data_IF_298017727028
#
_entry.id   IF_298017727028
#
_cell.length_a   1.000
_cell.length_b   1.000
_cell.length_c   1.000
_cell.angle_alpha   90.00
_cell.angle_beta   90.00
_cell.angle_gamma   90.00
#
_symmetry.space_group_name_H-M   'P 1'
#
loop_
_entity.id
_entity.type
_entity.pdbx_description
1 polymer ?
#
# COMPACT_ATOMS: atom_id res chain seq x y z
N UNK A 1 -54.00 -25.63 52.26
CA UNK A 1 -54.40 -23.69 53.35
C UNK A 1 -52.86 -23.44 53.35
N UNK A 2 -52.43 -22.56 52.64
CA UNK A 2 -52.55 -21.63 52.24
C UNK A 2 -52.03 -20.55 51.58
N UNK A 3 -52.72 -19.77 50.57
CA UNK A 3 -52.78 -18.25 49.89
C UNK A 3 -51.16 -18.23 49.80
N UNK A 4 -51.06 -17.32 48.51
CA UNK A 4 -51.12 -16.04 48.00
C UNK A 4 -50.01 -15.01 48.39
N UNK A 5 -48.53 -14.73 48.00
CA UNK A 5 -48.38 -13.19 47.17
C UNK A 5 -48.28 -12.87 46.10
N UNK A 6 -48.81 -12.52 44.83
CA UNK A 6 -48.35 -12.29 43.50
C UNK A 6 -48.04 -10.42 43.69
N UNK A 7 -46.42 -10.52 43.33
CA UNK A 7 -45.88 -9.12 43.30
C UNK A 7 -45.58 -9.17 42.23
N UNK A 8 -46.13 -8.54 40.78
CA UNK A 8 -45.56 -7.57 39.91
C UNK A 8 -44.53 -6.75 39.91
N UNK A 9 -43.26 -6.98 39.21
CA UNK A 9 -42.40 -5.81 39.38
C UNK A 9 -42.37 -5.64 38.12
N UNK A 10 -42.79 -4.44 37.46
CA UNK A 10 -42.57 -3.43 36.25
C UNK A 10 -41.36 -3.49 35.87
N UNK A 11 -40.15 -3.82 35.42
CA UNK A 11 -39.18 -3.69 35.08
C UNK A 11 -39.22 -2.65 33.82
N UNK A 12 -38.85 -0.94 34.34
CA UNK A 12 -38.46 0.28 33.27
C UNK A 12 -37.39 -0.58 32.34
N UNK A 13 -37.51 -0.92 30.87
CA UNK A 13 -36.45 -0.96 30.10
C UNK A 13 -35.86 0.57 29.44
N UNK A 14 -34.94 0.54 30.25
CA UNK A 14 -34.08 2.11 30.06
C UNK A 14 -33.46 1.60 28.65
N UNK A 15 -33.86 1.96 27.40
CA UNK A 15 -33.35 1.96 26.45
C UNK A 15 -32.09 2.93 26.23
N UNK A 16 -30.67 2.71 26.60
CA UNK A 16 -29.77 3.09 26.06
C UNK A 16 -29.56 3.56 24.85
N UNK A 17 -29.76 4.57 24.15
CA UNK A 17 -29.53 4.86 22.55
C UNK A 17 -28.18 5.27 22.40
N UNK A 18 -26.85 3.89 22.59
CA UNK A 18 -25.76 4.34 21.82
C UNK A 18 -25.56 5.82 20.52
N UNK A 19 -25.77 6.71 21.55
CA UNK A 19 -25.12 7.76 20.57
C UNK A 19 -23.86 7.13 20.38
N UNK A 20 -23.82 7.12 18.58
CA UNK A 20 -22.78 6.49 17.60
C UNK A 20 -21.81 7.84 17.56
N UNK A 21 -20.90 7.62 18.15
CA UNK A 21 -19.45 9.10 18.02
C UNK A 21 -19.37 8.90 16.74
N UNK A 22 -19.77 10.33 15.90
CA UNK A 22 -18.94 10.09 14.73
C UNK A 22 -17.69 9.89 14.90
N UNK A 23 -16.56 9.26 14.33
CA UNK A 23 -15.39 9.54 13.98
C UNK A 23 -14.79 11.29 14.02
N UNK A 24 -14.06 11.68 14.86
CA UNK A 24 -13.40 13.26 14.82
C UNK A 24 -12.91 13.49 13.01
N UNK A 25 -12.64 14.39 12.06
CA UNK A 25 -12.26 13.83 11.10
C UNK A 25 -11.05 14.29 11.39
N UNK A 26 -9.82 12.94 10.78
CA UNK A 26 -8.32 12.86 11.06
C UNK A 26 -8.00 14.81 10.37
N UNK A 27 -6.93 15.32 11.64
CA UNK A 27 -6.37 16.18 11.41
C UNK A 27 -5.23 15.72 10.43
N UNK A 28 -5.49 16.23 8.83
CA UNK A 28 -5.06 16.27 7.96
C UNK A 28 -3.58 16.82 7.40
N UNK A 29 -2.35 16.61 8.36
CA UNK A 29 -1.38 17.20 7.99
C UNK A 29 -0.94 17.14 6.27
N UNK A 30 -1.33 18.46 6.34
CA UNK A 30 -0.64 18.43 4.93
C UNK A 30 1.07 18.37 4.58
N UNK A 31 1.25 17.71 3.25
CA UNK A 31 2.74 17.17 2.81
C UNK A 31 3.15 18.57 3.25
N UNK A 32 4.40 18.77 4.08
CA UNK A 32 5.30 19.52 4.42
C UNK A 32 6.62 19.72 3.29
N UNK A 33 6.13 20.91 1.87
CA UNK A 33 6.82 21.05 0.92
C UNK A 33 5.95 20.92 -0.09
N UNK A 34 4.38 21.15 0.00
CA UNK A 34 4.05 20.46 -1.47
C UNK A 34 3.39 22.07 -1.71
N UNK A 35 3.76 22.72 -2.55
CA UNK A 35 3.39 24.20 -2.88
C UNK A 35 2.49 24.37 -3.76
N UNK A 36 1.41 23.29 -3.99
CA UNK A 36 0.70 23.75 -5.29
C UNK A 36 -0.86 22.00 -5.18
N UNK A 37 -1.66 22.82 -6.27
CA UNK A 37 -2.77 21.70 -6.06
C UNK A 37 -2.02 20.13 -6.86
N UNK A 38 -2.13 18.95 -6.24
CA UNK A 38 -1.89 17.71 -6.58
C UNK A 38 -2.20 17.76 -7.55
N UNK A 39 -1.46 16.87 -8.87
CA UNK A 39 -1.88 16.82 -10.23
C UNK A 39 -2.80 14.98 -10.16
N UNK A 40 -2.15 14.29 -8.98
CA UNK A 40 -2.62 12.99 -8.91
C UNK A 40 -3.15 12.87 -7.47
N UNK A 41 -4.33 12.53 -6.77
CA UNK A 41 -4.28 12.04 -5.54
C UNK A 41 -5.38 11.36 -4.56
N UNK A 42 -5.48 10.82 -3.98
CA UNK A 42 -6.16 10.14 -3.04
C UNK A 42 -6.35 10.24 -1.50
N UNK A 43 -7.33 10.53 -1.16
CA UNK A 43 -7.57 10.77 0.23
C UNK A 43 -8.20 9.21 0.97
N UNK A 44 -8.92 8.37 -0.27
CA UNK A 44 -9.06 7.12 0.39
C UNK A 44 -10.88 7.19 1.42
N UNK A 45 -11.39 8.39 1.03
CA UNK A 45 -12.84 8.98 1.97
C UNK A 45 -13.81 7.54 1.32
N UNK A 46 -14.44 7.25 1.92
CA UNK A 46 -15.58 6.46 1.37
C UNK A 46 -15.96 5.73 2.70
N UNK A 47 -17.58 4.99 2.30
CA UNK A 47 -18.02 3.75 3.33
C UNK A 47 -16.71 2.80 3.66
N UNK A 48 -17.10 2.33 4.70
CA UNK A 48 -16.80 1.21 5.51
C UNK A 48 -17.36 0.01 4.34
N UNK A 49 -16.10 -0.73 3.66
CA UNK A 49 -16.18 -1.78 3.29
C UNK A 49 -16.38 -1.36 1.21
N UNK A 50 -16.37 0.05 1.17
CA UNK A 50 -16.67 0.21 -0.21
C UNK A 50 -15.31 -0.07 -1.02
N UNK A 51 -15.24 -0.59 -2.12
CA UNK A 51 -14.11 -0.11 -3.05
C UNK A 51 -13.68 0.97 -3.55
N UNK A 52 -12.42 1.04 -3.46
CA UNK A 52 -11.81 2.17 -4.23
C UNK A 52 -12.33 3.38 -4.96
N UNK A 53 -12.04 3.98 -5.43
CA UNK A 53 -12.58 4.83 -6.68
C UNK A 53 -11.74 4.27 -7.80
N UNK A 54 -12.85 3.80 -8.40
CA UNK A 54 -12.35 3.05 -9.91
C UNK A 54 -11.94 3.97 -11.12
N UNK A 55 -12.04 4.93 -10.66
CA UNK A 55 -11.71 6.01 -11.81
C UNK A 55 -10.26 6.35 -11.65
N UNK A 56 -9.42 5.94 -10.06
CA UNK A 56 -8.18 6.40 -9.72
C UNK A 56 -7.23 4.94 -9.70
N UNK A 57 -8.30 3.51 -9.08
CA UNK A 57 -7.60 2.74 -8.99
C UNK A 57 -8.09 1.29 -9.84
N UNK A 58 -7.49 0.38 -10.34
CA UNK A 58 -7.83 -1.13 -10.60
C UNK A 58 -7.44 -1.89 -9.34
N UNK A 59 -8.47 -2.68 -9.25
CA UNK A 59 -7.95 -3.72 -8.07
C UNK A 59 -7.57 -4.96 -8.85
N UNK A 60 -6.03 -5.35 -8.55
CA UNK A 60 -5.74 -6.55 -9.07
C UNK A 60 -6.64 -7.77 -9.06
N UNK A 61 -6.99 -9.02 -10.07
CA UNK A 61 -7.66 -10.45 -9.96
C UNK A 61 -6.59 -11.03 -9.50
N UNK A 62 -7.33 -12.43 -9.56
CA UNK A 62 -6.15 -13.78 -9.56
C UNK A 62 -6.32 -13.97 -11.08
N UNK A 63 -5.17 -14.80 -11.35
CA UNK A 63 -5.05 -15.61 -12.79
C UNK A 63 -5.29 -15.17 -13.92
N UNK A 64 -6.76 -15.03 -13.97
CA UNK A 64 -7.28 -14.60 -15.01
C UNK A 64 -7.06 -13.44 -15.98
N UNK A 65 -6.56 -12.70 -15.32
CA UNK A 65 -6.22 -10.94 -15.98
C UNK A 65 -4.48 -10.94 -16.25
N UNK A 66 -4.06 -12.13 -16.89
CA UNK A 66 -2.59 -12.38 -17.14
C UNK A 66 -2.34 -11.03 -18.64
N UNK A 67 -3.31 -10.31 -18.89
CA UNK A 67 -3.22 -8.83 -19.74
C UNK A 67 -2.99 -7.89 -18.05
N UNK A 68 -3.06 -7.96 -17.21
CA UNK A 68 -2.12 -6.62 -16.42
C UNK A 68 -0.95 -6.79 -16.27
N UNK A 69 0.00 -5.67 -16.56
CA UNK A 69 1.32 -5.72 -16.89
C UNK A 69 2.07 -5.40 -15.38
N UNK A 70 1.19 -5.25 -14.01
CA UNK A 70 2.20 -5.79 -12.38
C UNK A 70 1.30 -6.90 -12.26
N UNK A 71 0.50 -7.93 -12.96
CA UNK A 71 0.39 -9.12 -12.59
C UNK A 71 1.44 -9.81 -12.18
N UNK A 72 1.95 -10.57 -10.87
CA UNK A 72 2.75 -11.40 -10.42
C UNK A 72 2.27 -12.67 -10.03
N UNK A 73 2.89 -13.89 -11.00
CA UNK A 73 2.25 -14.90 -10.30
C UNK A 73 3.69 -15.72 -10.76
N UNK A 74 4.41 -16.73 -10.01
CA UNK A 74 5.12 -17.54 -9.61
C UNK A 74 4.42 -18.85 -9.48
N UNK A 75 4.38 -20.12 -10.22
CA UNK A 75 4.08 -21.12 -10.41
C UNK A 75 4.09 -21.62 -8.87
N UNK A 76 5.06 -21.43 -8.30
CA UNK A 76 5.01 -21.99 -6.87
C UNK A 76 4.47 -21.13 -5.77
N UNK A 77 4.07 -19.91 -5.77
CA UNK A 77 3.00 -19.42 -5.11
C UNK A 77 1.75 -20.08 -4.59
N UNK A 78 2.00 -19.78 -3.40
CA UNK A 78 0.22 -20.37 -2.65
C UNK A 78 -0.03 -19.24 -2.57
N UNK A 79 -0.03 -17.59 -2.64
CA UNK A 79 -0.44 -16.49 -2.55
C UNK A 79 -1.05 -16.16 -3.48
N UNK A 80 -2.42 -15.98 -3.89
CA UNK A 80 -2.71 -15.16 -5.07
C UNK A 80 -3.97 -13.81 -4.80
N UNK A 81 -3.75 -12.55 -5.80
CA UNK A 81 -4.69 -11.65 -5.16
C UNK A 81 -6.10 -11.68 -5.34
N UNK A 82 -6.72 -10.78 -4.51
CA UNK A 82 -8.23 -10.81 -5.30
C UNK A 82 -8.96 -9.62 -5.41
N UNK A 83 -9.83 -9.58 -6.14
CA UNK A 83 -10.32 -7.89 -6.33
C UNK A 83 -11.67 -8.18 -5.31
N UNK A 84 -12.17 -8.89 -4.24
CA UNK A 84 -13.37 -8.46 -3.93
C UNK A 84 -12.95 -7.57 -2.04
N UNK A 85 -13.87 -7.72 -1.87
CA UNK A 85 -13.85 -6.52 -1.03
C UNK A 85 -13.51 -7.56 0.74
N UNK A 86 -12.83 -8.05 0.79
CA UNK A 86 -11.82 -8.83 1.99
C UNK A 86 -10.49 -8.76 2.08
N UNK A 87 -9.80 -8.61 0.99
CA UNK A 87 -8.58 -8.34 0.85
C UNK A 87 -8.59 -6.42 0.22
N UNK A 88 -9.77 -5.75 -0.55
CA UNK A 88 -9.23 -4.48 -0.86
C UNK A 88 -10.33 -4.19 -0.75
N UNK A 89 -10.56 -2.54 0.42
CA UNK A 89 -11.72 -2.06 0.80
C UNK A 89 -10.93 -0.77 1.52
N UNK A 90 -12.13 0.52 1.45
CA UNK A 90 -11.53 1.15 2.45
C UNK A 90 -12.48 1.05 3.63
N UNK A 91 -11.89 1.51 4.61
CA UNK A 91 -12.16 1.20 6.10
C UNK A 91 -13.34 2.16 6.75
N UNK A 92 -13.66 2.97 6.07
CA UNK A 92 -14.64 4.13 6.68
C UNK A 92 -14.14 5.20 7.54
N UNK A 93 -12.66 5.18 8.00
CA UNK A 93 -11.72 6.24 8.72
C UNK A 93 -11.25 7.12 7.77
N UNK A 94 -11.30 6.90 6.04
CA UNK A 94 -10.20 7.79 5.17
C UNK A 94 -9.09 6.62 5.09
N UNK A 95 -9.16 5.38 4.69
CA UNK A 95 -7.83 4.54 4.55
C UNK A 95 -8.19 3.47 3.77
N UNK A 96 -7.12 3.51 2.64
CA UNK A 96 -7.55 1.91 2.15
C UNK A 96 -7.27 1.17 2.73
N UNK A 97 -7.37 -0.27 3.15
CA UNK A 97 -7.05 -1.77 3.66
C UNK A 97 -6.69 -2.29 2.33
N UNK A 98 -5.59 -2.58 2.25
CA UNK A 98 -5.04 -3.92 1.98
C UNK A 98 -4.45 -4.98 2.82
N UNK A 99 -5.49 -6.04 2.70
CA UNK A 99 -5.18 -7.13 3.61
C UNK A 99 -4.54 -8.70 2.94
N UNK A 100 -3.89 -8.97 3.37
CA UNK A 100 -3.66 -10.93 3.16
C UNK A 100 -4.34 -11.52 4.60
N UNK A 101 -5.19 -12.40 4.02
CA UNK A 101 -5.74 -13.03 4.75
C UNK A 101 -5.59 -14.97 3.97
N UNK A 102 -5.84 -15.67 5.13
CA UNK A 102 -5.69 -17.12 4.80
C UNK A 102 -7.17 -17.65 4.55
N UNK A 103 -7.42 -18.90 3.54
CA UNK A 103 -8.51 -19.23 2.98
C UNK A 103 -8.31 -20.83 2.90
N UNK A 104 -9.02 -21.18 3.46
CA UNK A 104 -8.52 -23.16 2.82
C UNK A 104 -7.03 -23.03 3.19
N UNK A 105 -6.09 -23.65 1.83
CA UNK A 105 -5.08 -23.85 1.49
C UNK A 105 -4.48 -22.60 1.14
N UNK A 106 -5.36 -21.52 0.95
CA UNK A 106 -4.48 -20.62 -0.15
C UNK A 106 -4.05 -19.39 0.59
N UNK A 107 -3.67 -18.60 0.31
CA UNK A 107 -3.56 -17.37 1.18
C UNK A 107 -4.00 -15.83 -0.13
N UNK A 108 -4.35 -15.28 0.17
CA UNK A 108 -5.03 -14.27 -0.71
C UNK A 108 -3.95 -12.57 -0.18
N UNK A 109 -4.12 -12.41 -1.30
CA UNK A 109 -3.29 -10.91 -0.96
C UNK A 109 -4.22 -9.52 -1.65
N UNK A 110 -3.69 -8.62 -1.58
CA UNK A 110 -4.71 -7.51 -2.66
C UNK A 110 -3.40 -6.56 -3.20
N UNK A 111 -3.82 -5.96 -4.14
CA UNK A 111 -3.01 -5.02 -5.15
C UNK A 111 -3.62 -4.12 -5.96
N UNK A 112 -3.70 -2.85 -5.87
CA UNK A 112 -4.10 -1.65 -6.50
C UNK A 112 -3.04 -1.23 -7.00
N UNK A 113 -3.61 -0.91 -8.82
CA UNK A 113 -2.30 0.34 -9.70
C UNK A 113 -3.37 1.31 -10.03
N UNK A 114 -3.21 2.37 -10.35
CA UNK A 114 -3.40 3.52 -11.30
C UNK A 114 -3.53 3.29 -12.68
N UNK A 115 -4.77 3.45 -13.13
CA UNK A 115 -4.55 3.73 -14.97
C UNK A 115 -4.10 5.04 -14.95
N UNK A 116 -3.51 5.90 -13.97
CA UNK A 116 -3.34 7.32 -14.15
C UNK A 116 -1.70 7.08 -14.54
N UNK A 117 -0.74 8.25 -14.98
CA UNK A 117 0.97 7.56 -15.27
C UNK A 117 1.17 9.22 -14.93
N UNK A 118 2.43 9.11 -14.70
CA UNK A 118 3.28 10.14 -14.59
C UNK A 118 4.65 10.07 -14.66
N UNK A 119 5.73 11.42 -14.95
CA UNK A 119 6.88 11.11 -15.25
C UNK A 119 7.98 11.87 -14.90
N UNK A 120 8.73 12.20 -15.06
CA UNK A 120 9.90 13.02 -14.66
C UNK A 120 9.54 14.51 -14.47
N UNK A 121 10.20 15.42 -13.00
CA UNK A 121 9.39 16.73 -12.32
C UNK A 121 8.49 16.31 -11.43
N UNK A 122 8.15 14.91 -10.96
CA UNK A 122 6.98 14.88 -10.20
C UNK A 122 7.71 14.30 -8.84
N UNK A 123 6.76 14.77 -8.21
CA UNK A 123 7.20 13.88 -6.27
C UNK A 123 5.85 13.42 -6.22
N UNK A 124 6.19 11.99 -5.36
CA UNK A 124 5.47 10.95 -5.01
C UNK A 124 5.02 10.65 -3.89
N UNK A 125 4.31 10.67 -3.04
CA UNK A 125 3.72 10.40 -1.71
C UNK A 125 2.95 9.40 -1.54
N UNK A 126 3.54 8.44 -0.30
CA UNK A 126 2.07 7.84 0.69
C UNK A 126 1.79 7.77 1.94
N UNK A 127 1.07 7.88 2.73
CA UNK A 127 1.01 7.70 4.25
C UNK A 127 0.37 6.33 4.20
N UNK A 128 1.80 5.38 5.08
CA UNK A 128 1.29 4.41 5.00
C UNK A 128 1.46 3.59 6.40
N UNK A 129 0.88 2.40 6.92
CA UNK A 129 1.15 1.58 8.09
C UNK A 129 0.69 -0.10 7.89
N UNK A 130 2.18 -0.67 8.03
CA UNK A 130 2.37 -1.96 7.91
C UNK A 130 2.10 -2.64 9.32
N UNK A 131 0.93 -2.96 8.86
CA UNK A 131 0.05 -4.00 10.30
C UNK A 131 0.43 -5.31 9.54
N UNK A 132 1.73 -5.52 8.84
CA UNK A 132 1.52 -7.22 8.06
C UNK A 132 3.01 -7.50 8.11
N UNK A 133 4.27 -7.25 8.76
CA UNK A 133 5.57 -7.07 9.02
C UNK A 133 5.42 -8.81 9.81
N UNK A 134 4.97 -9.75 8.90
CA UNK A 134 4.96 -11.34 9.37
C UNK A 134 5.53 -11.86 8.66
N UNK A 135 6.40 -13.62 8.80
CA UNK A 135 6.29 -14.13 7.58
C UNK A 135 5.43 -14.56 6.62
N UNK A 136 5.96 -14.45 5.08
CA UNK A 136 5.09 -14.94 4.12
C UNK A 136 4.91 -13.51 3.66
N UNK A 137 4.49 -12.73 4.39
CA UNK A 137 4.05 -11.56 3.37
C UNK A 137 5.46 -10.52 2.92
N UNK A 138 4.54 -9.76 1.65
CA UNK A 138 5.18 -9.09 0.46
C UNK A 138 4.72 -7.53 0.40
N UNK A 139 4.63 -6.57 1.35
CA UNK A 139 3.68 -5.56 0.98
C UNK A 139 4.91 -4.56 0.62
N UNK A 140 4.53 -3.60 -0.22
CA UNK A 140 4.95 -2.77 -1.69
C UNK A 140 4.37 -1.48 -1.39
N UNK A 141 5.32 0.26 -1.46
CA UNK A 141 4.44 1.08 -2.43
C UNK A 141 5.21 1.05 -3.34
N UNK A 142 5.32 1.25 -5.05
CA UNK A 142 6.24 1.20 -5.93
C UNK A 142 5.71 1.87 -6.93
N UNK A 143 6.34 2.28 -8.25
CA UNK A 143 5.94 2.78 -9.41
C UNK A 143 6.67 2.03 -10.59
N UNK A 144 5.38 1.33 -11.21
CA UNK A 144 5.75 0.42 -12.42
C UNK A 144 6.00 1.57 -13.96
N UNK A 145 6.42 0.66 -14.96
CA UNK A 145 6.02 1.43 -16.30
C UNK A 145 5.24 0.24 -16.85
N UNK A 146 5.10 0.36 -18.31
CA UNK A 146 4.66 -0.18 -19.46
C UNK A 146 5.93 -1.03 -20.39
N UNK A 147 6.43 -0.11 -20.44
CA UNK A 147 8.32 -0.18 -20.48
C UNK A 147 9.32 -1.21 -19.62
N UNK A 148 10.42 -1.16 -19.58
CA UNK A 148 11.32 -1.47 -18.77
C UNK A 148 11.59 0.01 -17.80
N UNK A 149 11.83 -0.42 -16.14
CA UNK A 149 12.42 0.30 -15.06
C UNK A 149 11.45 0.28 -13.84
N UNK A 150 11.64 0.52 -12.71
CA UNK A 150 10.99 -0.16 -11.64
C UNK A 150 11.43 0.99 -10.62
N UNK A 151 10.58 1.62 -9.60
CA UNK A 151 10.61 2.53 -8.57
C UNK A 151 10.00 2.36 -7.31
N UNK A 152 11.46 1.08 -6.44
CA UNK A 152 10.44 0.95 -5.56
C UNK A 152 11.10 2.00 -4.22
N UNK A 153 9.96 2.44 -3.67
CA UNK A 153 9.40 3.44 -2.50
C UNK A 153 10.08 2.88 -1.31
N UNK A 154 8.91 1.56 -1.13
CA UNK A 154 9.37 1.08 -0.21
C UNK A 154 8.49 -0.27 -0.32
N UNK A 155 9.38 -1.68 0.33
CA UNK A 155 9.45 -2.87 0.52
C UNK A 155 9.77 -3.48 1.60
N UNK A 156 8.84 -4.37 2.04
CA UNK A 156 9.43 -5.34 3.40
C UNK A 156 9.16 -6.81 2.78
N UNK A 157 10.04 -7.74 2.90
CA UNK A 157 10.14 -9.06 2.82
C UNK A 157 10.03 -9.84 3.76
N UNK A 158 9.06 -10.96 4.00
CA UNK A 158 8.65 -11.73 5.33
C UNK A 158 9.50 -12.95 4.79
N UNK A 159 9.99 -13.30 3.81
CA UNK A 159 11.59 -14.61 3.35
C UNK A 159 12.05 -14.68 4.48
N UNK A 160 12.42 -13.62 5.37
CA UNK A 160 13.27 -13.63 6.36
C UNK A 160 15.10 -13.58 6.05
N UNK A 161 15.60 -13.34 5.11
CA UNK A 161 16.77 -13.22 4.24
C UNK A 161 16.86 -11.69 3.58
N UNK A 162 15.99 -10.87 3.06
CA UNK A 162 16.44 -9.76 2.50
C UNK A 162 15.75 -8.75 3.69
N UNK A 163 16.96 -7.96 3.73
CA UNK A 163 16.45 -6.55 4.65
C UNK A 163 15.36 -6.08 4.02
N UNK A 164 14.14 -4.80 4.64
CA UNK A 164 13.42 -4.06 3.66
C UNK A 164 14.43 -2.96 3.04
N UNK A 165 13.79 -2.48 1.93
CA UNK A 165 14.47 -1.76 1.09
C UNK A 165 14.09 -0.64 0.62
N UNK A 166 14.43 0.21 -0.55
CA UNK A 166 14.18 1.14 -1.29
C UNK A 166 14.86 0.76 -2.58
N UNK A 167 14.32 0.63 -3.47
CA UNK A 167 15.56 0.20 -4.68
C UNK A 167 14.67 0.82 -6.13
N UNK A 168 16.08 1.11 -6.98
CA UNK A 168 15.35 2.05 -8.60
C UNK A 168 16.36 0.74 -9.13
N UNK A 169 15.30 0.01 -10.31
CA UNK A 169 15.51 -1.06 -11.33
C UNK A 169 15.87 -0.39 -12.77
N UNK A 170 16.40 -0.61 -13.13
CA UNK A 170 16.74 0.29 -14.58
C UNK A 170 16.59 -0.70 -15.60
N UNK A 171 16.50 -2.22 -15.52
CA UNK A 171 16.21 -2.79 -16.31
C UNK A 171 14.94 -4.26 -15.37
N UNK A 172 13.62 -4.25 -16.25
CA UNK A 172 13.13 -5.28 -15.90
C UNK A 172 13.92 -6.50 -15.61
N UNK A 173 13.65 -7.64 -14.87
CA UNK A 173 14.58 -8.72 -14.01
C UNK A 173 15.34 -8.54 -13.16
N UNK A 174 15.78 -7.21 -12.98
CA UNK A 174 16.57 -7.00 -11.58
C UNK A 174 18.05 -6.99 -12.00
N UNK A 175 18.70 -7.10 -13.20
CA UNK A 175 20.08 -6.95 -13.59
C UNK A 175 20.93 -5.83 -13.52
N UNK A 176 20.42 -4.66 -13.44
CA UNK A 176 20.39 -3.53 -13.06
C UNK A 176 19.68 -2.64 -12.34
N UNK A 177 20.22 -2.52 -11.01
CA UNK A 177 19.31 -1.86 -9.68
C UNK A 177 20.38 -1.33 -8.83
N UNK A 178 20.32 -0.34 -8.27
CA UNK A 178 20.22 0.40 -6.85
C UNK A 178 19.45 0.49 -5.65
N UNK A 179 19.77 -0.26 -4.36
CA UNK A 179 19.15 -0.30 -3.77
C UNK A 179 19.77 0.31 -2.20
N UNK A 180 18.95 0.61 -1.21
CA UNK A 180 18.89 0.68 -0.24
C UNK A 180 18.12 0.01 1.06
N UNK A 181 18.73 -0.28 2.14
CA UNK A 181 18.01 -0.86 3.38
C UNK A 181 17.58 0.41 4.26
N UNK A 182 16.27 -0.12 4.70
CA UNK A 182 15.53 0.82 5.11
C UNK A 182 14.94 -0.06 6.97
N UNK A 183 14.52 0.85 7.71
CA UNK A 183 14.07 0.47 8.82
C UNK A 183 12.53 0.49 8.84
N UNK A 184 11.67 -0.79 9.03
CA UNK A 184 10.28 -0.14 8.83
C UNK A 184 9.58 -0.95 10.38
N UNK A 185 8.93 -0.29 10.70
CA UNK A 185 7.49 -0.89 11.71
C UNK A 185 6.49 -0.78 11.23
N UNK A 186 5.75 -0.74 12.43
CA UNK A 186 4.04 -0.97 11.93
C UNK A 186 3.55 0.41 12.63
N UNK A 187 4.29 1.92 12.87
CA UNK A 187 3.88 2.84 12.90
C UNK A 187 3.33 3.78 11.67
N UNK A 188 2.79 4.56 11.64
CA UNK A 188 2.44 5.42 10.24
C UNK A 188 3.62 6.29 10.08
N UNK A 189 4.13 6.21 8.59
CA UNK A 189 5.25 7.06 7.73
C UNK A 189 4.71 7.81 6.83
N UNK A 190 5.17 8.55 6.38
CA UNK A 190 5.01 9.11 4.61
C UNK A 190 6.56 8.54 4.30
N UNK A 191 5.87 8.24 3.02
CA UNK A 191 7.16 7.32 1.81
C UNK A 191 7.14 8.49 0.71
N UNK A 192 8.32 9.14 0.43
CA UNK A 192 8.22 9.85 -0.66
C UNK A 192 9.33 9.48 -1.28
N UNK A 193 9.18 10.02 -2.91
CA UNK A 193 10.43 10.32 -4.25
C UNK A 193 10.05 11.43 -4.51
N UNK A 194 10.72 12.04 -4.95
CA UNK A 194 11.32 12.90 -5.75
C UNK A 194 12.22 12.62 -7.34
N UNK A 195 11.61 12.84 -8.24
CA UNK A 195 12.04 12.58 -9.73
C UNK A 195 12.54 13.47 -10.29
N UNK A 196 13.39 13.62 -10.72
CA UNK A 196 13.59 15.29 -11.63
C UNK A 196 15.09 14.50 -12.50
N UNK A 197 15.38 15.64 -13.33
CA UNK A 197 16.42 15.02 -14.63
C UNK A 197 18.14 15.14 -13.78
N UNK A 198 18.15 15.35 -12.52
CA UNK A 198 19.10 15.12 -11.86
C UNK A 198 18.80 13.65 -10.84
N UNK A 199 17.98 12.77 -11.36
CA UNK A 199 17.69 11.46 -10.94
C UNK A 199 16.21 11.69 -9.62
N UNK A 200 16.85 10.36 -8.49
CA UNK A 200 15.46 10.28 -7.63
C UNK A 200 16.09 10.75 -6.44
N UNK A 201 15.56 10.91 -5.62
CA UNK A 201 15.66 11.20 -4.59
C UNK A 201 15.06 10.69 -2.88
N UNK A 202 15.05 9.73 -2.28
CA UNK A 202 13.83 9.32 -1.30
C UNK A 202 13.90 9.90 0.28
N UNK A 203 12.90 9.53 1.16
CA UNK A 203 12.30 10.13 2.38
C UNK A 203 11.43 9.27 2.53
N UNK A 204 11.77 9.02 4.26
CA UNK A 204 10.58 8.55 5.25
C UNK A 204 10.36 9.78 6.10
N UNK A 205 9.28 10.11 6.32
CA UNK A 205 8.87 11.48 6.94
C UNK A 205 9.69 12.41 6.97
N UNK A 206 9.56 12.74 5.55
CA UNK A 206 10.05 14.26 5.28
C UNK A 206 9.85 15.50 5.62
N UNK A 207 10.87 15.98 6.22
CA UNK A 207 10.15 17.51 6.76
C UNK A 207 11.07 18.86 5.68
N UNK A 208 10.81 19.91 5.68
CA UNK A 208 11.24 20.58 4.92
C UNK A 208 12.86 21.21 5.87
N UNK A 209 13.61 20.72 4.67
CA UNK A 209 15.05 21.03 4.52
C UNK A 209 15.63 19.45 5.11
N UNK A 210 15.29 18.10 4.68
CA UNK A 210 15.44 17.11 5.72
C UNK A 210 16.13 16.45 4.03
N UNK A 211 17.51 15.70 4.43
CA UNK A 211 18.50 14.91 3.67
C UNK A 211 17.28 13.73 3.28
N UNK A 212 17.64 13.21 2.15
CA UNK A 212 17.07 12.35 1.64
C UNK A 212 17.97 11.33 2.02
N UNK A 213 17.84 9.93 2.54
CA UNK A 213 18.05 8.91 3.13
C UNK A 213 18.39 8.20 1.80
N UNK A 214 18.40 8.39 0.52
CA UNK A 214 19.02 7.64 -0.48
C UNK A 214 19.16 8.21 -1.92
N UNK A 215 19.39 8.87 -2.49
CA UNK A 215 19.82 9.39 -3.78
C UNK A 215 20.26 8.41 -5.08
N UNK A 216 19.44 8.33 -5.89
CA UNK A 216 19.83 7.80 -7.07
C UNK A 216 20.01 8.91 -8.19
N UNK A 217 21.41 9.53 -8.45
CA UNK A 217 21.62 9.61 -10.00
C UNK A 217 21.17 9.13 -11.08
N UNK A 218 20.83 10.38 -12.08
CA UNK A 218 20.36 10.02 -13.33
C UNK A 218 21.57 9.13 -13.73
N UNK A 219 21.12 8.44 -14.78
CA UNK A 219 22.69 7.86 -15.67
C UNK A 219 23.71 7.25 -14.73
N UNK A 220 23.14 6.56 -13.37
CA UNK A 220 24.35 6.28 -12.91
C UNK A 220 23.68 4.87 -12.46
N UNK A 221 22.89 4.19 -13.63
CA UNK A 221 22.84 2.45 -13.94
C UNK A 221 22.60 2.87 -15.56
N UNK A 222 23.02 1.12 -15.93
CA UNK A 222 23.04 1.22 -17.62
C UNK A 222 21.63 1.17 -17.70
N UNK A 223 21.55 1.35 -18.92
CA UNK A 223 20.18 1.41 -19.75
C UNK A 223 19.16 2.53 -18.98
N UNK A 224 19.09 3.36 -18.58
CA UNK A 224 18.28 4.55 -17.38
C UNK A 224 17.15 4.77 -18.69
N UNK A 225 16.12 4.38 -18.00
CA UNK A 225 14.87 4.69 -19.09
C UNK A 225 14.32 6.07 -18.68
N UNK A 226 14.30 6.26 -17.17
CA UNK A 226 14.11 7.25 -16.66
C UNK A 226 13.90 8.65 -16.75
N UNK A 227 14.69 9.25 -17.85
CA UNK A 227 14.86 10.17 -18.35
C UNK A 227 14.42 10.37 -20.02
N UNK A 228 14.36 9.38 -20.63
CA UNK A 228 13.64 8.88 -21.50
C UNK A 228 12.56 10.42 -21.77
N UNK A 229 12.31 11.01 -22.76
CA UNK A 229 10.50 11.61 -23.66
C UNK A 229 9.90 10.93 -23.24
N UNK A 230 8.74 11.17 -23.04
CA UNK A 230 7.80 10.34 -22.48
C UNK A 230 7.73 9.29 -21.86
N UNK A 231 8.88 9.16 -20.93
CA UNK A 231 8.40 7.65 -20.05
C UNK A 231 7.67 8.25 -19.02
N UNK A 232 6.43 7.17 -18.55
CA UNK A 232 5.96 7.46 -17.43
C UNK A 232 5.48 6.09 -16.99
N UNK A 233 5.07 6.56 -15.73
CA UNK A 233 4.99 5.47 -14.60
C UNK A 233 3.98 5.56 -13.76
N UNK A 234 3.18 4.59 -13.19
CA UNK A 234 1.94 4.30 -12.35
C UNK A 234 2.14 3.84 -11.23
N UNK A 235 1.17 4.17 -10.01
CA UNK A 235 1.38 3.59 -8.43
C UNK A 235 0.86 2.64 -8.72
N UNK A 236 2.05 1.83 -7.41
CA UNK A 236 1.09 0.25 -7.29
C UNK A 236 1.48 0.66 -5.59
N UNK A 237 0.39 -0.39 -4.74
CA UNK A 237 0.51 -0.51 -3.70
C UNK A 237 0.06 -2.07 -3.85
N UNK A 238 0.71 -3.11 -2.79
CA UNK A 238 0.09 -4.35 -2.94
C UNK A 238 0.45 -4.98 -1.48
N UNK A 239 -0.13 -5.87 -0.95
CA UNK A 239 0.57 -6.91 0.06
C UNK A 239 0.57 -8.06 -0.86
N UNK A 240 1.32 -8.79 -1.31
CA UNK A 240 1.64 -10.14 -1.83
C UNK A 240 1.43 -11.05 -0.43
N UNK A 241 1.69 -12.11 -0.66
CA UNK A 241 1.68 -13.33 -0.11
C UNK A 241 2.59 -14.23 -0.83
N UNK A 242 3.61 -15.06 -0.11
CA UNK A 242 4.82 -16.15 -0.16
C UNK A 242 5.37 -15.11 -1.66
N UNK A 243 6.45 -16.52 -2.13
CA UNK A 243 7.05 -15.99 -3.12
C UNK A 243 8.34 -15.80 -2.88
N UNK A 244 9.40 -15.22 -3.89
CA UNK A 244 10.90 -14.99 -3.08
C UNK A 244 10.71 -13.95 -2.31
N UNK A 245 9.88 -12.72 -2.45
CA UNK A 245 10.33 -11.98 -1.16
C UNK A 245 9.50 -12.39 -0.17
N UNK A 246 8.35 -13.00 -0.39
CA UNK A 246 7.41 -13.38 1.18
C UNK A 246 7.79 -14.95 1.70
N UNK A 247 8.78 -15.20 0.98
CA UNK A 247 8.73 -16.89 1.75
C UNK A 247 7.74 -17.63 1.83
N UNK A 248 7.93 -18.75 3.15
CA UNK A 248 7.09 -19.11 3.85
C UNK A 248 5.74 -18.75 4.50
N UNK A 249 4.56 -18.51 4.01
CA UNK A 249 3.76 -18.07 4.80
C UNK A 249 2.99 -18.97 6.28
N UNK A 250 3.59 -20.08 6.16
CA UNK A 250 3.53 -20.88 7.35
C UNK A 250 3.06 -20.50 8.82
N UNK A 251 4.60 -20.14 9.01
CA UNK A 251 4.31 -19.14 10.49
C UNK A 251 3.69 -17.84 10.46
N UNK A 252 3.47 -17.56 9.28
CA UNK A 252 2.99 -16.11 9.30
C UNK A 252 1.93 -15.58 10.42
N UNK A 253 1.38 -14.75 10.98
CA UNK A 253 0.40 -13.93 11.16
C UNK A 253 -0.88 -13.68 10.58
N UNK A 254 -2.61 -13.98 10.18
CA UNK A 254 -3.12 -13.60 9.05
C UNK A 254 -4.32 -13.28 9.65
N UNK A 255 -5.45 -12.63 9.61
CA UNK A 255 -5.05 -11.63 8.32
C UNK A 255 -3.81 -10.86 9.13
N UNK A 256 -3.51 -10.17 8.20
CA UNK A 256 -2.58 -8.92 8.26
C UNK A 256 -2.91 -8.15 7.45
N UNK A 257 -2.62 -6.81 7.39
CA UNK A 257 -3.37 -5.46 6.75
C UNK A 257 -2.16 -4.29 6.31
N UNK A 258 -1.88 -3.53 5.41
CA UNK A 258 -1.06 -2.56 5.19
C UNK A 258 -2.58 -1.49 5.51
N UNK A 259 -2.22 -0.41 5.59
CA UNK A 259 -3.39 0.62 5.55
C UNK A 259 -2.91 1.61 4.44
N UNK A 260 -3.50 2.63 4.18
CA UNK A 260 -3.02 3.52 3.36
C UNK A 260 -3.91 4.52 3.75
N UNK A 261 -3.31 6.05 4.01
CA UNK A 261 -4.18 6.95 4.47
C UNK A 261 -4.20 7.94 3.38
N UNK A 262 -3.25 8.28 2.77
CA UNK A 262 -3.15 9.12 0.93
C UNK A 262 -1.88 8.57 -0.10
N UNK A 263 -2.48 8.71 -1.03
CA UNK A 263 -1.38 8.69 -2.64
C UNK A 263 -1.42 10.20 -2.97
N UNK A 264 -0.46 10.90 -3.05
CA UNK A 264 -0.09 12.51 -3.48
C UNK A 264 0.70 12.48 -4.32
N UNK A 265 0.78 13.26 -5.83
CA UNK A 265 1.93 13.52 -6.41
C UNK A 265 1.64 15.04 -7.02
N UNK A 266 2.42 15.51 -7.08
CA UNK A 266 2.54 16.98 -7.59
C UNK A 266 3.93 17.71 -8.14
#
# INVERSE_FOLDING_TARGET
MDRRRMLLMAGLMSGAAALGATPAPKAQAAPSGATGPYIFHDEFDGPAGSAPDPAKWTVSKARETIKDPTYWELPEHVGQYRDDRQNVFIDGNSNLVIRAAKDGPTYYGGKVFSPWQGGIGHTWEARIKFDCLTPGAWPAFWLSSDAQGEIDIVEWYGNGSWPSATTVHAKANGSEWKTHNIALDSAWHTWRVQWDDAGMRFWQDYTDGAQPYFTVAANSLADWPFNNPGYQVFPILNLAVAGSGGGDPGAGHYPAQMLVDYVRVW
#
